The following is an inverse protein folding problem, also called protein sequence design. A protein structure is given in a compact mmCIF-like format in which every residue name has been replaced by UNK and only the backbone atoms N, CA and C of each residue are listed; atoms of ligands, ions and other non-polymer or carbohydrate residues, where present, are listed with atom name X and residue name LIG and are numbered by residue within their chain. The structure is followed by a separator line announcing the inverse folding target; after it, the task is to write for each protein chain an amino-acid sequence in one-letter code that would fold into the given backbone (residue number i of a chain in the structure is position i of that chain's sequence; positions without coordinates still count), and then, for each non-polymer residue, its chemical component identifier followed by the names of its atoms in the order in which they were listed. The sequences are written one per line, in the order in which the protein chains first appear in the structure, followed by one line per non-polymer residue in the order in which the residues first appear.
data_IF_970201279020
#
_entry.id   IF_970201279020
#
_cell.length_a   1.000
_cell.length_b   1.000
_cell.length_c   1.000
_cell.angle_alpha   90.00
_cell.angle_beta   90.00
_cell.angle_gamma   90.00
#
_symmetry.space_group_name_H-M   'P 1'
#
loop_
_entity.id
_entity.type
_entity.pdbx_description
1 polymer ?
#
# COMPACT_ATOMS: atom_id res chain seq x y z
N UNK A 1 12.76 32.92 50.75
CA UNK A 1 11.25 33.29 49.11
C UNK A 1 11.92 34.05 48.33
N UNK A 2 12.26 33.82 47.04
CA UNK A 2 12.58 34.75 45.95
C UNK A 2 13.92 34.82 45.71
N UNK A 3 14.55 34.40 45.16
CA UNK A 3 15.65 34.59 44.57
C UNK A 3 15.39 34.69 42.84
N UNK A 4 15.07 36.03 42.33
CA UNK A 4 14.91 36.21 40.83
C UNK A 4 16.57 37.15 40.72
N UNK A 5 17.40 36.53 39.85
CA UNK A 5 17.60 36.33 38.69
C UNK A 5 18.07 37.05 37.58
N UNK A 6 19.67 37.44 38.09
CA UNK A 6 20.04 38.49 37.03
C UNK A 6 21.54 37.08 36.39
N UNK A 7 21.65 36.97 34.95
CA UNK A 7 22.71 36.40 34.53
C UNK A 7 22.17 36.36 33.07
N UNK A 8 23.18 37.22 32.50
CA UNK A 8 22.55 36.71 30.97
C UNK A 8 23.35 36.05 30.50
N UNK A 9 23.16 35.00 29.41
CA UNK A 9 24.10 34.41 29.06
C UNK A 9 23.36 33.93 27.28
N UNK A 10 23.80 35.33 26.37
CA UNK A 10 24.11 35.25 24.41
C UNK A 10 24.61 33.92 24.26
N UNK A 11 24.10 32.97 24.31
CA UNK A 11 25.06 31.61 23.56
C UNK A 11 24.03 31.31 22.41
N UNK A 12 24.12 32.16 21.17
CA UNK A 12 24.03 31.80 20.05
C UNK A 12 25.39 30.61 19.89
N UNK A 13 24.76 29.45 19.49
CA UNK A 13 26.14 28.60 18.71
C UNK A 13 25.88 29.46 17.35
N UNK A 14 27.06 29.57 16.39
CA UNK A 14 27.35 29.62 15.36
C UNK A 14 27.45 27.59 14.79
N UNK A 15 26.19 27.70 14.32
CA UNK A 15 26.74 26.46 13.07
C UNK A 15 26.31 26.36 11.75
N UNK A 16 27.28 26.96 11.11
CA UNK A 16 27.53 26.85 9.99
C UNK A 16 27.90 25.25 9.34
N UNK A 17 27.21 24.85 8.21
CA UNK A 17 27.72 24.05 7.37
C UNK A 17 27.22 22.66 7.38
N UNK A 18 26.01 22.29 6.18
CA UNK A 18 25.99 20.97 6.14
C UNK A 18 25.16 19.76 7.01
N UNK A 19 23.71 19.94 6.39
CA UNK A 19 23.06 18.95 6.19
C UNK A 19 21.46 19.26 5.38
N UNK A 20 21.78 18.14 4.34
CA UNK A 20 20.67 17.75 3.76
C UNK A 20 19.52 18.75 2.71
N UNK A 21 20.68 19.30 1.43
CA UNK A 21 19.40 19.14 -0.02
C UNK A 21 17.91 18.29 0.46
N UNK A 22 16.91 19.45 0.61
CA UNK A 22 15.53 18.99 0.38
C UNK A 22 15.78 18.09 -1.00
N UNK A 23 15.02 16.98 -0.51
CA UNK A 23 15.15 16.00 -1.43
C UNK A 23 13.60 17.21 -1.76
N UNK A 24 13.60 18.00 -2.94
CA UNK A 24 12.58 18.16 -4.08
C UNK A 24 12.38 16.53 -4.59
N UNK A 25 10.91 15.74 -4.20
CA UNK A 25 10.71 14.60 -4.68
C UNK A 25 10.02 15.60 -5.86
N UNK A 26 10.51 15.29 -7.06
CA UNK A 26 10.07 15.95 -8.40
C UNK A 26 9.25 14.92 -8.38
N UNK A 27 7.74 15.12 -8.40
CA UNK A 27 6.85 14.57 -8.96
C UNK A 27 6.55 13.82 -10.78
N UNK A 28 7.92 13.48 -11.03
CA UNK A 28 8.13 13.09 -12.21
C UNK A 28 9.06 11.40 -12.43
N UNK A 29 8.15 10.99 -11.96
CA UNK A 29 8.37 9.56 -11.85
C UNK A 29 6.73 8.88 -11.99
N UNK A 30 6.12 9.16 -12.91
CA UNK A 30 5.03 8.64 -12.59
C UNK A 30 4.89 8.66 -14.41
N UNK A 31 5.98 8.49 -15.20
CA UNK A 31 5.27 8.42 -16.54
C UNK A 31 5.89 6.75 -17.27
N UNK A 32 6.23 6.42 -16.60
CA UNK A 32 6.79 4.51 -16.71
C UNK A 32 5.75 3.47 -15.93
N UNK A 33 4.45 3.85 -16.22
CA UNK A 33 3.08 2.96 -15.19
C UNK A 33 2.86 3.01 -16.98
N UNK A 34 3.75 1.85 -17.42
CA UNK A 34 3.25 0.81 -19.06
C UNK A 34 2.80 -0.30 -18.11
N UNK A 35 1.27 -0.41 -17.90
CA UNK A 35 0.45 -1.15 -18.11
C UNK A 35 1.09 -2.40 -16.95
N UNK A 36 1.35 -2.06 -16.16
CA UNK A 36 1.77 -3.51 -14.89
C UNK A 36 0.22 -3.89 -14.51
N UNK A 37 -0.24 -4.86 -15.05
CA UNK A 37 -1.03 -5.80 -14.04
C UNK A 37 -0.64 -6.38 -12.84
N UNK A 38 -1.52 -5.77 -11.93
CA UNK A 38 -1.00 -5.41 -10.26
C UNK A 38 -0.64 -7.15 -9.66
N UNK A 39 -1.13 -7.80 -10.67
CA UNK A 39 -0.97 -9.66 -10.26
C UNK A 39 0.06 -10.36 -11.43
N UNK A 40 0.60 -9.23 -11.62
CA UNK A 40 1.92 -9.57 -12.76
C UNK A 40 3.12 -10.22 -11.86
N UNK A 41 3.72 -11.67 -11.98
CA UNK A 41 5.04 -12.19 -11.09
C UNK A 41 4.63 -11.89 -9.65
N UNK A 42 3.26 -12.45 -9.24
CA UNK A 42 2.54 -13.08 -8.15
C UNK A 42 2.61 -14.43 -7.82
N UNK A 43 2.35 -14.85 -7.08
CA UNK A 43 2.21 -16.47 -7.33
C UNK A 43 0.83 -16.61 -7.43
N UNK A 44 0.88 -18.08 -7.92
CA UNK A 44 -0.61 -18.24 -8.11
C UNK A 44 -2.06 -18.92 -7.23
N UNK A 45 -1.18 -19.16 -6.19
CA UNK A 45 -2.00 -18.50 -4.70
C UNK A 45 -1.45 -17.44 -3.92
N UNK A 46 -2.42 -16.67 -3.08
CA UNK A 46 -2.56 -15.59 -2.37
C UNK A 46 -2.79 -15.72 -0.99
N UNK A 47 -2.41 -15.91 0.09
CA UNK A 47 -2.89 -15.73 1.26
C UNK A 47 -3.96 -14.68 1.51
N UNK A 48 -5.27 -15.03 1.83
CA UNK A 48 -6.11 -14.06 2.49
C UNK A 48 -5.57 -12.26 2.64
N UNK A 49 -4.48 -12.50 3.82
CA UNK A 49 -3.83 -11.04 4.49
C UNK A 49 -3.31 -10.27 3.25
N UNK A 50 -2.61 -11.18 2.10
CA UNK A 50 -2.04 -10.60 0.95
C UNK A 50 -2.61 -9.89 0.38
N UNK A 51 -3.53 -10.82 0.01
CA UNK A 51 -4.21 -10.47 -1.17
C UNK A 51 -5.30 -9.12 -0.64
N UNK A 52 -6.20 -8.92 0.74
CA UNK A 52 -6.37 -7.99 1.31
C UNK A 52 -5.50 -6.70 1.13
N UNK A 53 -4.14 -6.88 1.47
CA UNK A 53 -3.29 -5.82 1.23
C UNK A 53 -2.97 -5.40 -0.32
N UNK A 54 -3.13 -6.24 -1.18
CA UNK A 54 -3.33 -5.67 -2.47
C UNK A 54 -4.80 -5.20 -3.23
N UNK A 55 -5.56 -5.27 -2.69
CA UNK A 55 -6.91 -4.81 -2.82
C UNK A 55 -7.40 -3.81 -2.16
N UNK A 56 -6.82 -3.08 -1.36
CA UNK A 56 -6.67 -2.10 -0.74
C UNK A 56 -7.77 -2.18 0.89
N UNK A 57 -8.30 -3.52 1.28
CA UNK A 57 -9.10 -4.24 1.76
C UNK A 57 -8.39 -4.38 3.72
N UNK A 58 -9.24 -4.56 4.30
CA UNK A 58 -9.26 -5.04 5.37
C UNK A 58 -9.02 -6.49 5.53
N UNK A 59 -8.05 -6.93 6.45
CA UNK A 59 -7.85 -8.39 6.70
C UNK A 59 -9.30 -8.85 7.25
N UNK A 60 -9.75 -8.27 7.38
CA UNK A 60 -11.33 -8.87 8.66
C UNK A 60 -12.32 -8.83 7.11
N UNK A 61 -12.29 -7.93 6.68
CA UNK A 61 -13.12 -7.47 5.51
C UNK A 61 -12.72 -8.34 4.34
N UNK A 62 -11.70 -8.54 4.20
CA UNK A 62 -11.30 -9.98 2.96
C UNK A 62 -11.76 -11.39 3.82
N UNK A 63 -11.19 -12.07 4.86
CA UNK A 63 -11.75 -12.73 5.11
C UNK A 63 -13.41 -13.29 5.15
N UNK A 64 -13.93 -12.07 5.32
CA UNK A 64 -15.76 -12.29 5.36
C UNK A 64 -15.73 -12.46 3.72
N UNK A 65 -15.17 -11.10 3.05
CA UNK A 65 -15.26 -11.35 1.24
C UNK A 65 -14.94 -13.22 0.89
N UNK A 66 -14.14 -13.55 1.74
CA UNK A 66 -13.01 -15.05 1.26
C UNK A 66 -14.57 -16.09 0.84
N UNK A 67 -15.18 -15.88 2.92
CA UNK A 67 -16.00 -16.85 3.51
C UNK A 67 -17.38 -16.58 2.61
N UNK A 68 -18.11 -15.38 2.35
CA UNK A 68 -19.15 -15.14 1.20
C UNK A 68 -19.26 -15.40 -0.07
N UNK A 69 -17.86 -16.29 -0.41
CA UNK A 69 -17.68 -16.39 -1.75
C UNK A 69 -17.65 -15.30 -2.91
N UNK A 70 -17.28 -13.55 -2.45
CA UNK A 70 -17.06 -12.58 -3.09
C UNK A 70 -15.44 -12.70 -3.45
N UNK A 71 -14.81 -13.25 -3.26
CA UNK A 71 -13.46 -13.27 -3.50
C UNK A 71 -13.20 -14.99 -3.82
N UNK A 72 -12.77 -15.22 -4.86
CA UNK A 72 -12.03 -16.19 -5.77
C UNK A 72 -10.85 -17.06 -4.81
N UNK A 73 -11.66 -17.82 -3.83
CA UNK A 73 -10.91 -18.06 -2.69
C UNK A 73 -10.84 -19.79 -3.10
N UNK A 74 -9.84 -20.66 -2.50
CA UNK A 74 -9.30 -21.77 -2.99
C UNK A 74 -9.10 -22.68 -1.37
N UNK A 75 -9.28 -23.34 -0.87
CA UNK A 75 -9.05 -24.59 0.39
C UNK A 75 -8.15 -25.02 -0.24
N UNK A 76 -6.66 -25.23 0.59
CA UNK A 76 -6.05 -25.85 0.27
C UNK A 76 -4.86 -26.26 1.67
N UNK A 77 -4.94 -27.78 2.19
CA UNK A 77 -4.19 -27.87 3.50
C UNK A 77 -4.82 -26.88 4.77
N UNK A 78 -6.30 -26.99 4.42
CA UNK A 78 -6.53 -26.05 5.81
C UNK A 78 -6.72 -25.17 5.61
N UNK A 79 -6.05 -24.08 4.78
CA UNK A 79 -5.97 -23.26 4.18
C UNK A 79 -6.47 -22.36 3.43
N UNK A 80 -7.04 -21.26 3.58
CA UNK A 80 -7.50 -20.53 2.71
C UNK A 80 -6.96 -19.34 1.79
N UNK A 81 -6.79 -19.51 0.60
CA UNK A 81 -5.96 -18.95 -0.58
C UNK A 81 -7.11 -18.21 -1.33
N UNK A 82 -6.70 -17.29 -2.14
CA UNK A 82 -7.36 -16.36 -3.09
C UNK A 82 -6.46 -16.58 -4.43
N UNK A 83 -7.13 -16.97 -5.76
CA UNK A 83 -6.54 -17.48 -6.63
C UNK A 83 -6.21 -16.36 -7.47
N UNK A 84 -5.00 -16.32 -7.68
CA UNK A 84 -4.98 -14.67 -8.55
C UNK A 84 -5.28 -15.09 -9.96
N UNK A 85 -5.30 -15.85 -10.66
CA UNK A 85 -5.60 -15.97 -12.15
C UNK A 85 -7.27 -16.00 -11.65
N UNK A 86 -7.91 -16.31 -11.02
CA UNK A 86 -9.41 -15.57 -11.11
C UNK A 86 -9.49 -14.39 -10.38
N UNK A 87 -8.46 -13.57 -9.78
CA UNK A 87 -8.74 -12.33 -9.54
C UNK A 87 -8.42 -11.74 -10.43
N UNK A 88 -7.86 -11.30 -11.06
CA UNK A 88 -7.60 -10.62 -12.46
C UNK A 88 -8.43 -9.75 -13.46
N UNK A 89 -9.65 -10.72 -13.53
CA UNK A 89 -10.38 -10.42 -14.22
C UNK A 89 -11.21 -9.49 -13.26
N UNK A 90 -11.35 -9.88 -11.81
CA UNK A 90 -12.24 -8.68 -11.32
C UNK A 90 -11.77 -7.18 -10.95
N UNK A 91 -10.01 -7.07 -11.16
CA UNK A 91 -9.42 -6.19 -11.19
C UNK A 91 -9.26 -4.95 -12.85
N UNK A 92 -9.54 -6.20 -13.69
CA UNK A 92 -9.52 -5.48 -15.21
C UNK A 92 -11.05 -5.12 -15.10
N UNK A 93 -11.01 -4.03 -15.09
CA UNK A 93 -12.50 -3.36 -15.27
C UNK A 93 -12.94 -3.71 -16.91
N UNK A 94 -13.56 -4.82 -17.44
CA UNK A 94 -14.15 -4.90 -18.59
C UNK A 94 -15.48 -4.24 -18.04
N UNK A 95 -15.64 -3.17 -19.07
CA UNK A 95 -16.83 -2.22 -19.72
C UNK A 95 -17.53 -3.50 -20.32
N UNK A 96 -18.30 -3.82 -19.11
CA UNK A 96 -19.37 -5.02 -20.08
C UNK A 96 -20.81 -4.35 -20.53
N UNK A 97 -20.44 -3.68 -22.14
CA UNK A 97 -21.84 -3.99 -22.55
C UNK A 97 -22.11 -2.51 -24.09
N UNK A 98 -21.53 -3.00 -24.55
CA UNK A 98 -22.39 -2.16 -26.20
C UNK A 98 -21.54 -3.25 -27.56
N UNK A 99 -22.68 -4.17 -27.50
CA UNK A 99 -23.71 -4.66 -28.90
C UNK A 99 -24.83 -5.61 -28.58
N UNK A 100 -25.75 -4.68 -28.61
CA UNK A 100 -27.24 -5.32 -29.26
C UNK A 100 -26.88 -5.28 -30.34
#
# INVERSE_FOLDING_TARGET
MGTDGATPDDRTPPHDDLSGQTPSITDEESTLNAAVTPLDGLPALLSVPRAAALLGLSRASAYRYAAAGELPSKRLGGRVYIVTAQLRPLLTAEPMGEAA
#
